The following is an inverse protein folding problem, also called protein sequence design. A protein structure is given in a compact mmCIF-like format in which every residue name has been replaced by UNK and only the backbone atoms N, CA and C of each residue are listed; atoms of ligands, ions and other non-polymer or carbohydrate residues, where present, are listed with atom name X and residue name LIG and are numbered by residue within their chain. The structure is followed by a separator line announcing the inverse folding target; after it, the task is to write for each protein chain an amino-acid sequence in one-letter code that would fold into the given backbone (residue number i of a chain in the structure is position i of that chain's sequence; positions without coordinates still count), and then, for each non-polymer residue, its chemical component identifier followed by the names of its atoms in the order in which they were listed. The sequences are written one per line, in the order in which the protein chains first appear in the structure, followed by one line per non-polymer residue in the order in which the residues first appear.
data_IF_827846966206
#
_entry.id   IF_827846966206
#
_cell.length_a   1.000
_cell.length_b   1.000
_cell.length_c   1.000
_cell.angle_alpha   90.00
_cell.angle_beta   90.00
_cell.angle_gamma   90.00
#
_symmetry.space_group_name_H-M   'P 1'
#
loop_
_entity.id
_entity.type
_entity.pdbx_description
1 polymer ?
#
# COMPACT_ATOMS: atom_id res chain seq x y z
N UNK A 1 17.54 -5.93 0.66
CA UNK A 1 16.60 -6.24 0.53
C UNK A 1 15.98 -7.39 0.69
N UNK A 2 15.01 -7.35 0.98
CA UNK A 2 13.98 -9.46 0.72
C UNK A 2 13.14 -8.92 -0.57
N UNK A 3 12.94 -9.83 -1.24
CA UNK A 3 12.01 -10.21 -2.24
C UNK A 3 12.03 -11.21 -2.61
N UNK A 4 10.69 -11.81 -3.45
CA UNK A 4 10.36 -12.56 -4.14
C UNK A 4 11.03 -13.32 -5.21
N UNK A 5 11.98 -14.01 -5.13
CA UNK A 5 13.01 -14.40 -6.05
C UNK A 5 11.99 -16.04 -7.33
N UNK A 6 11.49 -16.41 -6.73
CA UNK A 6 10.63 -17.67 -7.32
C UNK A 6 9.46 -17.75 -7.05
N UNK A 7 8.20 -18.45 -7.61
CA UNK A 7 7.01 -19.12 -7.36
C UNK A 7 6.82 -20.49 -7.93
N UNK A 8 6.84 -21.07 -7.31
CA UNK A 8 6.38 -22.81 -7.93
C UNK A 8 4.88 -23.29 -7.06
N UNK A 9 4.02 -22.96 -8.51
CA UNK A 9 2.85 -23.15 -8.41
C UNK A 9 2.86 -24.34 -9.14
N UNK A 10 2.56 -25.47 -7.89
CA UNK A 10 2.30 -26.94 -8.71
C UNK A 10 1.16 -27.40 -8.83
N UNK A 11 -0.02 -26.72 -8.10
CA UNK A 11 -1.57 -26.40 -8.23
C UNK A 11 -2.41 -25.65 -7.89
N UNK A 12 -3.28 -24.88 -8.46
CA UNK A 12 -3.77 -23.82 -8.29
C UNK A 12 -5.05 -23.80 -9.75
N UNK A 13 -5.33 -25.11 -9.06
CA UNK A 13 -6.72 -25.28 -10.43
C UNK A 13 -6.46 -25.08 -11.95
N UNK A 14 -6.65 -24.30 -11.91
CA UNK A 14 -6.13 -23.38 -13.71
C UNK A 14 -4.78 -23.40 -14.11
N UNK A 15 -3.85 -23.37 -12.96
CA UNK A 15 -2.32 -23.30 -13.42
C UNK A 15 -1.74 -24.65 -12.32
N UNK A 16 -1.01 -25.60 -13.40
CA UNK A 16 -0.12 -26.42 -12.59
C UNK A 16 0.87 -26.74 -13.17
N UNK A 17 2.25 -26.71 -12.05
CA UNK A 17 3.12 -26.99 -12.82
C UNK A 17 4.28 -25.93 -13.54
N UNK A 18 3.55 -24.75 -13.16
CA UNK A 18 4.29 -23.96 -13.34
C UNK A 18 5.38 -22.76 -12.69
N UNK A 19 6.63 -22.73 -12.99
CA UNK A 19 7.71 -21.49 -12.40
C UNK A 19 7.38 -20.07 -12.97
N UNK A 20 7.67 -19.12 -12.10
CA UNK A 20 7.11 -17.83 -12.37
C UNK A 20 8.60 -17.04 -11.82
N UNK A 21 9.76 -16.73 -12.25
CA UNK A 21 11.26 -16.34 -11.98
C UNK A 21 10.86 -14.91 -11.95
N UNK A 22 11.56 -14.20 -10.72
CA UNK A 22 11.52 -12.74 -10.47
C UNK A 22 12.91 -12.36 -10.26
N UNK A 23 13.81 -13.21 -10.80
CA UNK A 23 15.10 -12.56 -10.59
C UNK A 23 15.55 -11.58 -11.26
N UNK A 24 15.71 -10.53 -10.70
CA UNK A 24 16.05 -9.13 -11.48
C UNK A 24 16.50 -8.68 -12.98
N UNK A 25 16.92 -8.30 -13.96
CA UNK A 25 17.30 -7.89 -14.86
C UNK A 25 17.94 -7.17 -14.69
N UNK A 26 19.47 -6.77 -15.25
CA UNK A 26 20.77 -6.11 -14.98
C UNK A 26 20.43 -4.73 -14.80
N UNK A 27 20.66 -3.75 -13.74
CA UNK A 27 19.84 -2.84 -13.23
C UNK A 27 18.79 -2.48 -12.35
N UNK A 28 17.57 -3.51 -12.98
CA UNK A 28 16.68 -3.64 -11.90
C UNK A 28 16.87 -4.05 -10.21
N UNK A 29 16.04 -3.73 -9.21
CA UNK A 29 16.45 -4.34 -7.76
C UNK A 29 15.49 -5.72 -7.53
N UNK A 30 13.85 -5.98 -8.40
CA UNK A 30 13.00 -6.92 -8.37
C UNK A 30 12.22 -6.80 -9.68
N UNK A 31 11.54 -7.58 -10.03
CA UNK A 31 10.45 -7.88 -10.75
C UNK A 31 9.03 -7.82 -10.15
N UNK A 32 8.33 -7.11 -10.11
CA UNK A 32 6.48 -7.51 -9.94
C UNK A 32 5.49 -8.23 -11.06
N UNK A 33 4.93 -8.84 -10.26
CA UNK A 33 3.66 -10.16 -10.69
C UNK A 33 2.48 -9.31 -11.00
N UNK A 34 1.65 -9.23 -12.69
CA UNK A 34 0.96 -8.68 -12.42
C UNK A 34 -0.21 -10.45 -13.26
N UNK A 35 -1.15 -10.51 -12.52
CA UNK A 35 -2.00 -11.84 -12.65
C UNK A 35 -3.35 -10.85 -13.38
N UNK A 36 -3.31 -12.02 -14.74
CA UNK A 36 -4.72 -11.46 -15.75
C UNK A 36 -5.19 -12.14 -16.27
N UNK A 37 -6.87 -12.28 -16.49
CA UNK A 37 -7.36 -13.61 -16.61
C UNK A 37 -8.58 -12.89 -16.79
N UNK A 38 -9.37 -14.04 -17.19
CA UNK A 38 -11.18 -13.86 -17.06
C UNK A 38 -11.76 -13.96 -15.67
N UNK A 39 -12.52 -13.65 -15.63
CA UNK A 39 -13.16 -13.39 -14.30
C UNK A 39 -13.57 -15.23 -13.89
N UNK A 40 -13.26 -15.54 -12.88
CA UNK A 40 -13.34 -16.81 -12.65
C UNK A 40 -12.29 -17.97 -12.83
N UNK A 41 -11.21 -17.38 -13.94
CA UNK A 41 -9.68 -17.75 -13.53
C UNK A 41 -8.85 -18.50 -13.04
N UNK A 42 -9.30 -18.39 -11.44
CA UNK A 42 -8.42 -18.42 -10.14
C UNK A 42 -7.28 -17.11 -9.66
N UNK A 43 -7.28 -16.32 -9.99
CA UNK A 43 -6.83 -15.10 -10.23
C UNK A 43 -6.52 -15.01 -8.42
N UNK A 44 -8.16 -14.66 -7.99
CA UNK A 44 -7.82 -14.38 -6.27
C UNK A 44 -7.52 -15.75 -5.55
N UNK A 45 -7.53 -17.19 -5.69
CA UNK A 45 -6.56 -17.66 -5.64
C UNK A 45 -5.93 -18.14 -5.42
N UNK A 46 -5.29 -18.35 -6.79
CA UNK A 46 -3.67 -18.03 -7.04
C UNK A 46 -2.47 -17.02 -5.77
N UNK A 47 -3.54 -15.72 -5.78
CA UNK A 47 -3.28 -14.80 -4.42
C UNK A 47 -3.02 -15.17 -2.89
N UNK A 48 -4.31 -15.54 -2.61
CA UNK A 48 -4.51 -16.16 -1.23
C UNK A 48 -3.65 -17.37 -1.63
N UNK A 49 -3.31 -18.56 -2.29
CA UNK A 49 -2.57 -19.43 -2.05
C UNK A 49 -0.76 -18.91 -1.70
N UNK A 50 -0.74 -17.64 -2.45
CA UNK A 50 0.68 -17.06 -2.04
C UNK A 50 0.75 -16.54 -0.99
N UNK A 51 -0.61 -15.60 -0.56
CA UNK A 51 -0.53 -15.07 0.86
C UNK A 51 -0.52 -16.40 2.12
N UNK A 52 -1.13 -17.59 2.20
CA UNK A 52 -0.76 -19.06 2.81
C UNK A 52 0.76 -19.25 2.73
N UNK A 53 1.82 -19.46 1.59
CA UNK A 53 2.78 -19.52 1.36
C UNK A 53 3.68 -18.55 2.18
N UNK A 54 3.60 -17.80 1.64
CA UNK A 54 4.17 -16.23 2.89
C UNK A 54 3.91 -16.26 4.15
N UNK A 55 3.12 -16.35 4.58
CA UNK A 55 2.18 -16.38 6.19
C UNK A 55 3.18 -17.69 6.67
N UNK A 56 3.55 -18.73 6.08
CA UNK A 56 3.33 -19.55 6.63
C UNK A 56 1.92 -20.39 7.20
N UNK A 57 1.23 -20.13 6.57
CA UNK A 57 0.02 -20.47 7.33
C UNK A 57 -0.72 -22.28 6.81
N UNK A 58 -0.55 -23.15 7.98
CA UNK A 58 -0.75 -24.54 7.40
C UNK A 58 -1.96 -24.87 7.30
N UNK A 59 -2.24 -25.34 6.07
CA UNK A 59 -3.69 -25.80 5.24
C UNK A 59 -3.63 -27.43 5.84
N UNK A 60 -4.86 -28.24 6.47
CA UNK A 60 -4.76 -29.40 6.09
C UNK A 60 -5.28 -29.97 4.75
N UNK A 61 -5.74 -29.35 3.88
CA UNK A 61 -6.43 -30.09 3.05
C UNK A 61 -5.39 -30.10 2.04
N UNK A 62 -5.54 -30.99 1.37
CA UNK A 62 -4.79 -32.01 0.42
C UNK A 62 -5.00 -31.37 -0.87
N UNK A 63 -6.51 -30.76 -1.28
CA UNK A 63 -7.01 -30.56 -2.15
C UNK A 63 -6.82 -29.06 -2.38
N UNK A 64 -6.19 -28.34 -1.36
CA UNK A 64 -6.05 -27.07 -1.77
C UNK A 64 -4.83 -26.60 -2.75
N UNK A 65 -4.81 -25.18 -2.94
CA UNK A 65 -3.93 -24.81 -4.12
C UNK A 65 -2.74 -24.84 -3.25
N UNK A 66 -1.31 -25.44 -4.07
CA UNK A 66 -0.40 -25.54 -3.47
C UNK A 66 0.61 -24.81 -4.42
N UNK A 67 1.40 -24.09 -3.62
CA UNK A 67 2.42 -23.16 -3.99
C UNK A 67 3.11 -22.76 -3.24
N UNK A 68 4.92 -22.62 -3.60
CA UNK A 68 5.55 -22.73 -3.15
C UNK A 68 6.31 -21.54 -3.17
N UNK A 69 6.97 -20.61 -2.26
CA UNK A 69 7.77 -19.13 -2.57
C UNK A 69 9.18 -19.09 -2.72
N UNK A 70 9.89 -19.00 -3.54
CA UNK A 70 11.45 -19.05 -2.59
C UNK A 70 11.64 -17.28 -2.73
N UNK A 71 12.35 -16.78 -1.64
CA UNK A 71 12.51 -15.21 -1.10
C UNK A 71 14.18 -15.61 -1.12
N UNK A 72 14.03 -14.59 -1.43
CA UNK A 72 16.11 -13.86 -1.60
C UNK A 72 15.76 -12.52 -0.97
N UNK A 73 17.43 -12.36 -0.34
CA UNK A 73 18.01 -11.17 -0.48
C UNK A 73 18.99 -10.09 -1.50
N UNK A 74 19.44 -8.98 -1.24
CA UNK A 74 20.16 -8.70 -2.20
C UNK A 74 21.58 -9.27 -2.14
N UNK A 75 21.67 -10.53 -1.56
CA UNK A 75 23.33 -10.68 -1.32
C UNK A 75 23.05 -12.34 -2.20
N UNK A 76 21.61 -12.82 -2.71
CA UNK A 76 21.34 -13.89 -3.04
C UNK A 76 21.01 -15.34 -2.15
N UNK A 77 21.10 -15.03 -0.90
CA UNK A 77 20.71 -15.77 0.14
C UNK A 77 19.21 -16.27 0.31
N UNK A 78 18.82 -17.37 0.13
CA UNK A 78 17.69 -17.48 0.35
C UNK A 78 17.38 -18.07 1.72
N UNK A 79 15.78 -17.14 2.11
CA UNK A 79 14.85 -16.76 3.46
C UNK A 79 14.46 -17.84 3.54
N UNK A 80 14.08 -18.52 4.94
CA UNK A 80 12.95 -19.45 5.47
C UNK A 80 12.30 -18.70 6.26
N UNK A 81 11.06 -18.05 5.50
CA UNK A 81 10.05 -17.74 6.19
C UNK A 81 10.38 -15.73 5.85
N UNK A 82 9.44 -14.99 5.24
CA UNK A 82 9.13 -13.50 5.29
C UNK A 82 9.01 -12.84 6.35
N UNK A 83 8.70 -13.56 7.39
CA UNK A 83 7.69 -12.77 8.95
C UNK A 83 8.82 -12.56 9.65
N UNK A 84 10.24 -11.97 9.27
CA UNK A 84 11.57 -11.91 10.26
C UNK A 84 12.21 -10.24 9.80
N UNK A 85 11.97 -10.26 8.72
CA UNK A 85 12.37 -8.82 8.63
C UNK A 85 12.29 -7.63 7.39
N UNK A 86 11.09 -7.83 6.88
CA UNK A 86 10.25 -6.85 6.09
C UNK A 86 8.56 -6.83 5.99
N UNK A 87 8.60 -5.43 5.49
CA UNK A 87 6.97 -5.45 5.37
C UNK A 87 6.02 -6.39 4.32
N UNK A 88 5.03 -6.74 5.01
CA UNK A 88 3.99 -7.76 3.92
C UNK A 88 2.60 -7.62 4.34
N UNK A 89 2.10 -7.18 3.56
CA UNK A 89 0.51 -6.67 3.25
C UNK A 89 -0.43 -7.48 2.57
N UNK A 90 -1.56 -8.01 2.80
CA UNK A 90 -2.68 -8.51 1.81
C UNK A 90 -3.90 -7.50 1.50
N UNK A 91 -4.10 -6.78 0.29
CA UNK A 91 -4.96 -6.55 -0.01
C UNK A 91 -6.41 -6.96 -0.54
N UNK A 92 -7.62 -7.08 0.14
CA UNK A 92 -8.85 -8.21 -0.70
C UNK A 92 -9.76 -7.07 -1.33
N UNK A 93 -10.56 -8.08 -1.87
CA UNK A 93 -11.49 -6.85 -2.78
C UNK A 93 -12.91 -6.63 -1.83
N UNK A 94 -12.99 -6.89 -0.41
CA UNK A 94 -14.31 -6.89 -0.24
C UNK A 94 -14.06 -5.62 0.60
N UNK A 95 -14.57 -4.16 -0.08
CA UNK A 95 -14.40 -3.04 1.02
C UNK A 95 -15.72 -2.17 0.89
N UNK A 96 -15.99 -1.99 2.44
CA UNK A 96 -17.15 -1.63 2.91
C UNK A 96 -17.23 -0.03 3.19
N UNK A 97 -17.79 0.92 2.60
CA UNK A 97 -17.84 2.04 2.33
C UNK A 97 -19.33 3.20 2.93
N UNK A 98 -18.88 3.02 4.32
CA UNK A 98 -20.50 3.89 4.95
C UNK A 98 -19.63 5.55 5.88
N UNK A 99 -20.14 6.47 5.10
CA UNK A 99 -19.52 7.95 5.78
C UNK A 99 -19.76 8.30 7.14
N UNK A 100 -18.27 7.97 7.51
CA UNK A 100 -18.32 9.28 9.30
C UNK A 100 -17.50 10.40 8.81
N UNK A 101 -17.29 11.47 10.27
CA UNK A 101 -16.30 12.40 10.34
C UNK A 101 -15.54 12.21 11.07
N UNK A 102 -14.31 12.25 11.09
CA UNK A 102 -13.19 12.49 11.74
C UNK A 102 -13.51 13.83 13.07
N UNK A 103 -13.42 13.17 14.52
CA UNK A 103 -13.53 14.16 15.00
C UNK A 103 -12.30 14.67 16.12
N UNK A 104 -11.11 14.01 16.15
CA UNK A 104 -9.91 14.81 16.20
C UNK A 104 -9.14 13.24 15.83
N UNK A 105 -7.60 13.85 16.94
CA UNK A 105 -6.52 12.54 16.87
C UNK A 105 -7.27 11.12 17.72
N UNK A 106 -7.09 10.23 17.09
CA UNK A 106 -7.19 8.84 17.35
C UNK A 106 -6.21 7.71 17.44
N UNK A 107 -5.89 7.19 18.44
CA UNK A 107 -5.11 6.21 18.66
C UNK A 107 -5.62 5.11 16.89
N UNK A 108 -4.60 4.96 16.20
CA UNK A 108 -4.99 4.14 15.17
C UNK A 108 -3.99 2.43 15.70
N UNK A 109 -4.80 1.93 16.58
CA UNK A 109 -4.56 0.21 17.31
C UNK A 109 -4.80 -0.62 16.55
N UNK A 110 -5.27 -0.84 15.57
CA UNK A 110 -5.82 -1.96 14.13
C UNK A 110 -6.70 -0.58 13.01
N UNK A 111 -6.35 -1.10 12.14
CA UNK A 111 -7.67 -0.86 10.90
C UNK A 111 -9.07 -1.59 11.32
N UNK A 112 -9.57 -0.70 12.13
CA UNK A 112 -10.79 -0.60 12.39
C UNK A 112 -11.98 -0.63 10.66
N UNK A 113 -12.36 -2.38 10.00
CA UNK A 113 -12.87 -2.33 8.69
C UNK A 113 -14.00 -1.65 9.02
N UNK A 114 -14.59 -1.11 10.04
CA UNK A 114 -16.15 -0.07 9.90
C UNK A 114 -15.97 0.72 9.32
N UNK A 115 -14.88 1.76 9.30
CA UNK A 115 -14.30 3.15 8.76
C UNK A 115 -14.00 3.31 7.67
N UNK A 116 -15.14 3.54 6.45
CA UNK A 116 -14.40 4.10 5.43
C UNK A 116 -12.59 4.26 5.11
N UNK A 117 -11.90 3.98 4.27
CA UNK A 117 -10.96 4.22 3.91
C UNK A 117 -10.14 5.43 3.55
N UNK A 118 -11.41 6.48 3.10
CA UNK A 118 -11.44 7.57 2.83
C UNK A 118 -10.25 8.35 4.15
N UNK A 119 -11.27 7.94 5.35
CA UNK A 119 -11.36 8.45 6.72
C UNK A 119 -10.18 8.42 7.70
N UNK A 120 -9.82 6.58 7.03
CA UNK A 120 -8.78 5.90 7.66
C UNK A 120 -7.38 6.91 7.13
N UNK A 121 -7.67 7.66 5.86
CA UNK A 121 -6.08 8.38 5.64
C UNK A 121 -6.07 9.92 6.04
N UNK A 122 -7.34 10.32 6.42
CA UNK A 122 -7.52 11.42 6.92
C UNK A 122 -7.18 11.43 8.34
N UNK A 123 -7.59 10.05 9.21
CA UNK A 123 -7.16 10.08 10.38
C UNK A 123 -5.58 9.95 10.93
N UNK A 124 -5.14 9.43 9.51
CA UNK A 124 -3.62 9.07 9.82
C UNK A 124 -2.68 10.22 9.87
N UNK A 125 -3.81 11.41 8.49
CA UNK A 125 -2.42 12.45 8.09
C UNK A 125 -2.68 13.50 9.49
N UNK A 126 -3.92 13.55 10.26
CA UNK A 126 -4.27 13.95 11.61
C UNK A 126 -3.44 13.89 12.37
N UNK A 127 -3.47 12.75 12.89
CA UNK A 127 -1.77 11.75 13.77
C UNK A 127 -1.07 12.53 13.50
N UNK A 128 -0.49 12.51 12.40
CA UNK A 128 1.06 12.80 12.03
C UNK A 128 1.20 14.28 12.13
N UNK A 129 0.13 15.03 11.99
CA UNK A 129 0.08 16.92 12.03
C UNK A 129 0.23 16.78 13.43
N UNK A 130 -0.45 15.88 14.38
CA UNK A 130 -0.58 16.42 15.74
C UNK A 130 0.50 15.79 16.64
N UNK A 131 1.40 14.60 15.55
CA UNK A 131 2.30 14.52 16.56
C UNK A 131 3.65 15.54 16.00
N UNK A 132 3.73 16.06 15.06
CA UNK A 132 4.44 17.25 14.29
C UNK A 132 4.40 18.09 15.35
N UNK A 133 3.08 18.59 16.20
CA UNK A 133 3.21 19.44 16.75
C UNK A 133 3.68 19.49 18.30
N UNK A 134 3.80 17.91 18.82
CA UNK A 134 3.72 17.60 20.20
C UNK A 134 5.50 17.26 19.99
N UNK A 135 6.25 16.91 18.72
CA UNK A 135 7.30 16.65 18.92
C UNK A 135 7.95 18.09 19.04
N UNK A 136 7.53 19.28 18.08
CA UNK A 136 7.75 20.56 17.78
C UNK A 136 7.59 21.15 19.11
N UNK A 137 7.38 21.18 20.56
CA UNK A 137 6.86 21.61 21.94
C UNK A 137 7.77 21.06 23.14
N UNK A 138 8.20 19.76 22.56
CA UNK A 138 8.95 18.83 23.28
C UNK A 138 10.28 18.99 22.68
N UNK A 139 11.21 19.79 21.68
CA UNK A 139 12.42 20.14 21.08
C UNK A 139 12.87 18.82 20.07
N UNK A 140 11.65 18.41 19.76
CA UNK A 140 12.16 16.76 19.29
C UNK A 140 12.71 17.73 17.28
N UNK A 141 13.51 18.22 17.38
CA UNK A 141 13.67 19.18 15.68
C UNK A 141 14.34 18.12 14.68
N UNK A 142 14.50 16.72 14.86
CA UNK A 142 14.35 15.89 14.03
C UNK A 142 13.09 15.11 14.13
N UNK A 143 12.48 15.06 14.56
CA UNK A 143 11.18 14.20 14.52
C UNK A 143 10.29 15.28 13.49
N UNK A 144 10.34 16.32 14.09
CA UNK A 144 9.46 17.88 13.26
C UNK A 144 10.16 17.89 11.72
N UNK A 145 11.44 17.25 11.31
CA UNK A 145 12.15 17.48 10.08
C UNK A 145 11.49 16.48 9.50
N UNK A 146 11.35 15.07 10.11
CA UNK A 146 11.17 13.88 9.44
C UNK A 146 9.63 13.48 9.05
N UNK A 147 9.00 13.95 10.03
CA UNK A 147 7.62 14.36 9.50
C UNK A 147 6.73 15.31 8.06
N UNK A 148 7.78 16.67 8.48
CA UNK A 148 7.57 17.93 7.38
C UNK A 148 8.15 17.18 5.84
N UNK A 149 9.68 16.36 6.12
CA UNK A 149 9.79 15.47 5.17
C UNK A 149 8.59 14.48 4.43
N UNK A 150 8.54 13.67 5.15
CA UNK A 150 6.97 13.23 4.36
C UNK A 150 5.87 13.59 4.25
N UNK A 151 5.35 14.51 5.18
CA UNK A 151 4.07 15.39 4.24
C UNK A 151 4.88 16.01 2.72
N UNK A 152 6.11 16.82 2.76
CA UNK A 152 6.64 17.02 1.21
C UNK A 152 6.57 15.97 0.12
N UNK A 153 7.32 14.83 0.66
CA UNK A 153 7.15 13.40 0.15
C UNK A 153 5.69 13.05 -0.52
N UNK A 154 5.03 12.91 0.06
CA UNK A 154 3.39 12.41 0.24
C UNK A 154 2.35 13.68 -0.55
N UNK A 155 3.10 15.08 -0.60
CA UNK A 155 1.95 15.90 -1.76
C UNK A 155 3.06 15.71 -2.82
N UNK A 156 3.83 15.65 -2.96
CA UNK A 156 4.72 15.09 -4.29
C UNK A 156 3.76 13.76 -4.83
N UNK A 157 3.00 12.89 -4.32
CA UNK A 157 3.03 11.61 -5.02
C UNK A 157 1.37 12.26 -5.63
N UNK A 158 0.94 12.79 -4.54
CA UNK A 158 -0.96 13.49 -4.64
C UNK A 158 -0.04 14.36 -6.29
N UNK A 159 0.69 14.94 -6.14
CA UNK A 159 0.77 16.05 -7.60
C UNK A 159 0.83 15.25 -8.82
N UNK A 160 1.73 13.82 -8.89
CA UNK A 160 1.71 13.04 -9.53
C UNK A 160 0.51 12.46 -10.37
N UNK A 161 -0.48 11.92 -8.83
CA UNK A 161 -1.79 11.17 -9.27
C UNK A 161 -2.58 12.21 -10.01
N UNK A 162 -2.79 13.51 -9.58
CA UNK A 162 -3.61 13.64 -9.92
C UNK A 162 -3.31 14.62 -10.95
N UNK A 163 -1.95 14.60 -11.74
CA UNK A 163 -1.40 15.06 -12.99
C UNK A 163 -1.26 17.05 -13.05
N UNK A 164 -1.21 17.27 -11.26
CA UNK A 164 -1.18 18.82 -11.13
C UNK A 164 -0.02 19.09 -10.55
N UNK A 165 1.35 19.89 -10.89
CA UNK A 165 2.13 19.96 -10.27
C UNK A 165 2.01 21.08 -8.87
N UNK A 166 0.85 22.08 -9.13
CA UNK A 166 0.29 23.02 -8.26
C UNK A 166 -0.27 22.68 -7.08
N UNK A 167 -0.96 21.15 -7.05
CA UNK A 167 -1.78 20.87 -5.85
C UNK A 167 -0.76 20.98 -4.79
N UNK A 168 -1.54 21.34 -3.62
CA UNK A 168 -1.29 21.67 -2.25
C UNK A 168 -1.96 20.63 -1.29
N UNK A 169 -1.67 19.78 -0.23
CA UNK A 169 -1.90 19.25 1.06
C UNK A 169 -2.33 20.20 1.61
N UNK A 170 -3.86 20.99 2.20
CA UNK A 170 -3.33 21.86 3.49
C UNK A 170 -4.49 21.18 4.10
N UNK A 171 -3.68 21.38 5.88
CA UNK A 171 -4.91 20.89 7.01
C UNK A 171 -5.39 21.93 7.93
N UNK A 172 -6.95 21.42 8.25
CA UNK A 172 -7.49 22.76 8.74
C UNK A 172 -7.15 22.44 10.22
N UNK A 173 -6.66 22.15 10.94
CA UNK A 173 -6.87 22.38 12.10
C UNK A 173 -7.81 22.58 13.17
N UNK A 174 -9.18 23.50 12.58
CA UNK A 174 -10.37 23.69 13.05
C UNK A 174 -11.36 22.32 12.97
N UNK A 175 -11.21 21.72 11.91
CA UNK A 175 -11.73 20.85 11.29
C UNK A 175 -11.51 19.54 11.50
N UNK A 176 -9.95 19.46 11.59
CA UNK A 176 -8.77 17.76 11.75
C UNK A 176 -9.18 17.34 10.79
N UNK A 177 -9.13 17.95 9.52
CA UNK A 177 -9.22 17.44 8.14
C UNK A 177 -8.11 17.83 7.13
N UNK A 178 -8.21 17.40 6.04
CA UNK A 178 -7.12 17.80 4.67
C UNK A 178 -8.07 18.04 3.60
N UNK A 179 -7.42 18.83 2.92
CA UNK A 179 -8.02 19.75 1.38
C UNK A 179 -6.69 19.53 0.61
N UNK A 180 -7.28 18.97 -0.42
CA UNK A 180 -6.78 19.56 -1.77
C UNK A 180 -6.97 20.54 -2.44
N UNK A 181 -5.70 21.86 -2.55
CA UNK A 181 -5.81 22.58 -3.01
C UNK A 181 -5.47 22.57 -4.53
N UNK A 182 -6.22 22.67 -5.82
CA UNK A 182 -5.64 22.99 -7.16
C UNK A 182 -5.93 24.42 -7.39
N UNK A 183 -5.29 25.08 -8.47
CA UNK A 183 -4.81 26.06 -8.72
C UNK A 183 -5.88 27.19 -9.13
N UNK A 184 -7.16 26.61 -9.38
CA UNK A 184 -8.41 26.95 -9.85
C UNK A 184 -9.53 27.50 -8.38
N UNK A 185 -8.91 27.44 -7.52
CA UNK A 185 -9.26 27.78 -5.97
C UNK A 185 -10.45 26.84 -5.76
N UNK A 186 -10.43 25.43 -6.49
CA UNK A 186 -10.86 24.08 -6.55
C UNK A 186 -10.21 23.47 -5.08
N UNK A 187 -11.11 23.57 -4.18
CA UNK A 187 -10.47 23.40 -2.66
C UNK A 187 -11.74 21.94 -2.72
N UNK A 188 -11.03 20.37 -2.27
CA UNK A 188 -11.97 19.47 -1.79
C UNK A 188 -11.25 18.90 -0.85
N UNK A 189 -11.95 18.05 -0.06
CA UNK A 189 -11.43 16.78 1.21
C UNK A 189 -11.36 15.56 0.59
N UNK A 190 -11.06 14.49 0.82
CA UNK A 190 -10.94 13.07 0.45
C UNK A 190 -12.26 12.94 0.65
N UNK A 191 -13.39 13.18 0.67
CA UNK A 191 -14.57 12.43 0.62
C UNK A 191 -15.03 13.01 -0.73
N UNK A 192 -14.69 13.92 -1.18
CA UNK A 192 -15.14 14.71 -2.42
C UNK A 192 -14.15 14.49 -3.50
N UNK A 193 -13.42 13.17 -3.69
CA UNK A 193 -12.52 12.56 -4.20
C UNK A 193 -14.22 11.73 -5.22
N UNK A 194 -13.75 11.86 -6.65
CA UNK A 194 -14.37 10.77 -7.44
C UNK A 194 -14.38 9.01 -7.28
N UNK A 195 -15.14 8.61 -7.11
CA UNK A 195 -14.88 7.26 -6.98
C UNK A 195 -13.69 6.12 -7.64
N UNK A 196 -13.31 6.53 -8.52
CA UNK A 196 -11.72 6.15 -9.15
C UNK A 196 -10.24 6.76 -8.43
N UNK A 197 -10.68 7.78 -8.27
CA UNK A 197 -9.56 8.52 -6.93
C UNK A 197 -9.53 8.10 -5.87
N UNK A 198 -10.82 8.17 -4.98
CA UNK A 198 -11.07 7.61 -3.92
C UNK A 198 -10.42 6.10 -3.67
N UNK A 199 -10.54 5.41 -4.60
CA UNK A 199 -9.92 3.68 -4.90
C UNK A 199 -8.50 3.55 -4.69
N UNK A 200 -8.17 4.75 -5.63
CA UNK A 200 -6.41 4.80 -5.76
C UNK A 200 -5.60 5.31 -4.41
N UNK A 201 -6.58 6.61 -3.32
CA UNK A 201 -5.93 6.99 -2.34
C UNK A 201 -6.11 5.96 -1.16
N UNK A 202 -6.79 5.24 -1.49
CA UNK A 202 -7.46 3.83 -0.49
C UNK A 202 -6.31 2.61 -0.16
N UNK A 203 -6.03 2.58 -1.27
CA UNK A 203 -4.64 1.50 -1.78
C UNK A 203 -3.59 2.24 -0.96
N UNK A 204 -3.38 3.61 -1.37
CA UNK A 204 -1.98 4.67 -0.99
C UNK A 204 -2.05 4.61 0.84
N UNK A 205 -3.21 4.64 1.20
CA UNK A 205 -3.51 5.11 2.93
C UNK A 205 -3.32 3.34 3.40
N UNK A 206 -3.73 1.88 2.65
CA UNK A 206 -4.05 0.96 2.84
C UNK A 206 -1.72 0.75 3.22
N UNK A 207 -0.92 0.85 2.55
CA UNK A 207 0.37 0.40 2.05
C UNK A 207 1.04 1.28 3.48
N UNK A 208 0.80 3.06 3.36
CA UNK A 208 1.16 3.64 4.14
C UNK A 208 1.34 3.70 5.64
N UNK A 209 -0.20 3.24 6.23
CA UNK A 209 -0.48 2.28 7.68
C UNK A 209 0.27 1.10 7.76
N UNK A 210 0.22 -0.04 6.11
CA UNK A 210 0.87 -1.12 6.93
C UNK A 210 2.74 -0.43 7.24
N UNK A 211 3.53 0.42 6.15
CA UNK A 211 4.50 0.75 6.52
C UNK A 211 5.03 1.18 8.36
N UNK A 212 4.04 2.20 8.35
CA UNK A 212 4.07 2.53 9.92
C UNK A 212 3.72 1.73 11.18
N UNK A 213 2.42 1.11 11.14
CA UNK A 213 1.94 -0.21 12.01
C UNK A 213 2.99 -1.60 11.93
N UNK A 214 3.75 -1.72 11.21
CA UNK A 214 3.99 -3.08 10.66
C UNK A 214 6.01 -2.98 10.65
N UNK A 215 6.68 -2.13 10.22
CA UNK A 215 7.93 -1.79 9.87
C UNK A 215 8.66 -1.13 10.96
N UNK A 216 8.13 -0.60 11.92
CA UNK A 216 8.33 0.52 13.05
C UNK A 216 9.31 1.52 12.08
N UNK A 217 9.28 2.11 10.68
CA UNK A 217 9.80 2.81 9.48
C UNK A 217 8.55 3.85 9.54
N UNK A 218 8.97 4.80 8.97
CA UNK A 218 8.22 5.56 8.13
C UNK A 218 8.70 5.78 6.82
N UNK A 219 7.30 6.02 5.66
CA UNK A 219 7.63 6.25 4.74
C UNK A 219 8.72 6.89 4.09
N UNK A 220 9.61 7.54 4.85
CA UNK A 220 10.45 8.36 4.21
C UNK A 220 11.91 7.72 4.68
N UNK A 221 11.46 6.47 5.10
CA UNK A 221 12.75 5.68 5.51
C UNK A 221 12.90 3.99 3.95
N UNK A 222 11.95 4.95 2.90
CA UNK A 222 11.78 3.85 2.16
C UNK A 222 11.77 2.15 2.64
N UNK A 223 10.78 1.66 3.43
CA UNK A 223 10.45 0.34 4.05
C UNK A 223 10.57 -0.46 2.24
N UNK A 224 11.05 -1.90 2.20
CA UNK A 224 11.49 -2.77 1.60
C UNK A 224 10.45 -4.28 2.31
N UNK A 225 9.67 -4.41 1.12
CA UNK A 225 8.49 -5.61 1.89
C UNK A 225 7.75 -5.87 0.48
N UNK A 226 6.97 -6.84 0.63
CA UNK A 226 6.03 -7.54 -0.15
C UNK A 226 4.60 -7.04 0.01
N UNK A 227 3.96 -6.72 -1.04
CA UNK A 227 2.20 -6.35 -1.25
C UNK A 227 1.82 -7.16 -1.86
N UNK A 228 0.91 -7.97 -1.81
CA UNK A 228 -0.01 -8.46 -2.48
C UNK A 228 -1.27 -7.35 -2.76
N UNK A 229 -2.00 -7.34 -4.17
CA UNK A 229 -3.01 -6.56 -4.31
C UNK A 229 -3.65 -7.11 -5.26
N UNK A 230 -5.20 -7.59 -4.84
CA UNK A 230 -6.19 -8.42 -5.20
C UNK A 230 -7.38 -7.39 -6.21
N UNK A 231 -7.41 -7.15 -7.70
CA UNK A 231 -8.83 -6.47 -8.09
C UNK A 231 -7.68 -5.04 -8.14
N UNK A 232 -6.48 -4.51 -8.31
CA UNK A 232 -5.97 -3.31 -8.15
C UNK A 232 -6.55 -2.13 -9.22
N UNK A 233 -7.57 -3.13 -10.52
CA UNK A 233 -8.23 -2.00 -11.56
C UNK A 233 -9.46 -1.92 -10.98
N UNK A 234 -9.74 -2.73 -9.89
CA UNK A 234 -11.51 -2.72 -9.73
C UNK A 234 -11.91 -1.42 -8.87
N UNK A 235 -13.12 -0.54 -9.81
CA UNK A 235 -14.08 0.76 -9.89
C UNK A 235 -12.89 2.11 -9.86
N UNK A 236 -11.92 1.71 -10.81
CA UNK A 236 -10.75 2.64 -11.42
C UNK A 236 -11.49 3.26 -13.11
N UNK A 237 -11.21 4.83 -13.18
CA UNK A 237 -11.18 4.30 -14.59
C UNK A 237 -10.25 4.35 -15.76
N UNK A 238 -10.44 4.47 -16.81
CA UNK A 238 -9.48 3.79 -17.29
C UNK A 238 -7.92 4.77 -17.74
N UNK A 239 -8.09 5.80 -17.67
CA UNK A 239 -7.15 6.72 -17.18
C UNK A 239 -6.14 5.98 -15.79
N UNK A 240 -6.86 5.90 -15.15
CA UNK A 240 -6.38 5.77 -13.74
C UNK A 240 -5.66 4.32 -13.80
N UNK A 241 -5.98 3.24 -14.58
CA UNK A 241 -5.96 1.81 -14.70
C UNK A 241 -4.08 1.95 -15.23
N UNK A 242 -4.38 2.99 -16.30
CA UNK A 242 -3.27 3.17 -17.07
C UNK A 242 -1.80 3.88 -15.87
N UNK A 243 -2.56 4.51 -15.07
CA UNK A 243 -1.70 5.22 -14.37
C UNK A 243 -1.03 4.50 -12.83
N UNK A 244 -1.96 3.84 -12.17
CA UNK A 244 -2.11 3.14 -11.01
C UNK A 244 -0.47 2.56 -10.63
N UNK A 245 -0.16 1.53 -11.63
CA UNK A 245 0.75 0.58 -11.59
C UNK A 245 2.31 1.34 -11.73
N UNK A 246 2.70 2.19 -12.52
CA UNK A 246 3.65 3.23 -12.34
C UNK A 246 3.72 4.29 -11.36
N UNK A 247 2.67 4.90 -10.68
CA UNK A 247 2.38 5.53 -9.94
C UNK A 247 2.69 4.57 -8.14
N UNK A 248 2.29 3.65 -8.10
CA UNK A 248 2.42 2.89 -7.22
C UNK A 248 4.32 1.68 -7.00
N UNK A 249 4.30 2.10 -8.10
CA UNK A 249 6.41 1.53 -8.39
C UNK A 249 6.91 3.09 -8.24
N UNK A 250 6.26 3.72 -8.90
CA UNK A 250 7.10 4.92 -8.10
C UNK A 250 7.85 5.54 -6.82
N UNK A 251 6.31 5.42 -6.13
CA UNK A 251 6.18 5.81 -4.95
C UNK A 251 6.80 4.89 -3.92
N UNK A 252 6.27 3.57 -4.29
CA UNK A 252 7.26 2.60 -3.11
C UNK A 252 8.45 1.89 -3.78
N UNK A 253 9.52 2.61 -4.42
CA UNK A 253 10.56 1.91 -5.35
C UNK A 253 11.15 0.35 -4.61
N UNK A 254 11.13 0.17 -3.77
CA UNK A 254 11.41 -1.18 -2.31
C UNK A 254 10.34 -2.32 -2.11
N UNK A 255 9.21 -1.15 -2.39
CA UNK A 255 7.92 -2.45 -2.08
C UNK A 255 7.46 -3.30 -3.59
N UNK A 256 7.87 -4.84 -3.57
CA UNK A 256 7.28 -5.84 -4.29
C UNK A 256 6.08 -5.98 -4.75
#
# INVERSE_FOLDING_TARGET
MTYLKAIYVYNCYASQNVEIDFSPKAGDSFRHLIVTGKNGSGKTTLLNALDNALMEKSGTDERAPKVDVILTDDNGWCLKGFLAEGLYDYFKVERDTTVLKVKGPKKIDSIDLEEPLSQLIVQFLVNKKTQQAYAYQDGEQHTVQQIEQWFNQFEQQLKFLFDEMALRLEFSRQEFNFYLQLPDQVHFDFNQLSHGYAQVISIIAEILIAIETQSGKSFSDNPSGIILIDEIENHLHLELQEKILPFLTTTFPQLQ
#
